data_IF_348899994523
#
_entry.id   IF_348899994523
#
_cell.length_a   1.000
_cell.length_b   1.000
_cell.length_c   1.000
_cell.angle_alpha   90.00
_cell.angle_beta   90.00
_cell.angle_gamma   90.00
#
_symmetry.space_group_name_H-M   'P 1'
#
loop_
_entity.id
_entity.type
_entity.pdbx_description
1 polymer ?
#
# COMPACT_ATOMS: atom_id res chain seq x y z
N UNK A 1 24.69 -4.95 -2.46
CA UNK A 1 24.00 -3.35 -3.31
C UNK A 1 24.92 -2.42 -2.88
N UNK A 2 25.50 -1.84 -4.08
CA UNK A 2 26.18 -0.71 -3.50
C UNK A 2 25.25 0.89 -4.43
N UNK A 3 24.93 1.61 -3.38
CA UNK A 3 24.47 3.03 -3.70
C UNK A 3 25.25 4.28 -2.84
N UNK A 4 26.00 5.49 -3.51
CA UNK A 4 26.30 6.15 -2.68
C UNK A 4 25.63 8.08 -3.17
N UNK A 5 24.61 7.97 -3.69
CA UNK A 5 24.26 9.15 -4.35
C UNK A 5 25.18 10.21 -4.50
N UNK A 6 25.95 10.01 -5.40
CA UNK A 6 27.11 10.68 -5.58
C UNK A 6 27.84 11.57 -4.42
N UNK A 7 27.41 11.32 -3.27
CA UNK A 7 28.24 11.67 -2.20
C UNK A 7 29.49 11.10 -1.74
N UNK A 8 30.11 10.34 -2.63
CA UNK A 8 31.73 10.08 -2.49
C UNK A 8 31.85 9.09 -1.12
N UNK A 9 30.97 8.55 -0.76
CA UNK A 9 30.66 7.60 0.62
C UNK A 9 31.60 6.36 -0.12
N UNK A 10 31.47 6.10 -1.45
CA UNK A 10 31.95 4.66 -2.27
C UNK A 10 33.28 5.03 -3.34
N UNK A 11 34.04 5.28 -2.76
CA UNK A 11 35.57 5.65 -3.43
C UNK A 11 36.11 4.00 -3.83
N UNK A 12 35.91 2.99 -3.80
CA UNK A 12 36.68 2.15 -4.61
C UNK A 12 35.85 1.03 -5.25
N UNK A 13 34.56 1.40 -6.04
CA UNK A 13 33.48 0.87 -6.13
C UNK A 13 34.15 -0.24 -7.42
N UNK A 14 34.79 0.05 -8.03
CA UNK A 14 35.56 -0.75 -8.98
C UNK A 14 36.46 -2.45 -8.45
N UNK A 15 37.02 -1.53 -7.59
CA UNK A 15 37.84 -3.09 -6.71
C UNK A 15 36.87 -3.91 -5.90
N UNK A 16 35.48 -3.41 -5.61
CA UNK A 16 34.44 -3.96 -4.96
C UNK A 16 33.78 -4.93 -5.91
N UNK A 17 33.82 -4.42 -6.70
CA UNK A 17 32.91 -5.31 -7.65
C UNK A 17 34.18 -6.61 -8.29
N UNK A 18 35.28 -5.97 -8.65
CA UNK A 18 36.31 -7.39 -8.97
C UNK A 18 36.52 -8.69 -7.40
N UNK A 19 35.78 -7.82 -6.12
CA UNK A 19 36.31 -8.99 -5.31
C UNK A 19 35.37 -9.80 -4.91
N UNK A 20 33.62 -8.75 -5.46
CA UNK A 20 32.88 -9.73 -4.95
C UNK A 20 32.67 -10.65 -6.90
N UNK A 21 33.11 -10.50 -8.01
CA UNK A 21 33.00 -11.04 -8.72
C UNK A 21 33.94 -12.36 -8.51
N UNK A 22 35.12 -12.33 -8.35
CA UNK A 22 36.31 -13.18 -7.47
C UNK A 22 35.78 -14.14 -6.85
N UNK A 23 34.64 -13.93 -5.48
CA UNK A 23 33.88 -14.85 -4.73
C UNK A 23 33.08 -15.39 -5.35
N UNK A 24 32.40 -15.09 -6.29
CA UNK A 24 30.78 -15.27 -6.81
C UNK A 24 29.75 -14.58 -6.07
N UNK A 25 30.08 -13.51 -5.84
CA UNK A 25 28.86 -12.67 -5.03
C UNK A 25 28.11 -11.69 -5.79
N UNK A 26 26.89 -11.61 -5.68
CA UNK A 26 26.26 -10.52 -6.69
C UNK A 26 26.49 -9.58 -6.50
N UNK A 27 26.71 -8.46 -7.83
CA UNK A 27 26.66 -7.38 -7.33
C UNK A 27 25.88 -6.28 -7.51
N UNK A 28 25.20 -5.67 -7.08
CA UNK A 28 24.20 -4.56 -7.37
C UNK A 28 24.19 -3.21 -7.23
N UNK A 29 24.19 -2.32 -8.86
CA UNK A 29 24.56 -1.07 -8.55
C UNK A 29 23.05 -0.04 -8.71
N UNK A 30 22.96 0.49 -7.90
CA UNK A 30 21.87 2.06 -8.54
C UNK A 30 22.87 3.43 -8.79
N UNK A 31 23.04 3.51 -9.99
CA UNK A 31 23.94 4.52 -10.59
C UNK A 31 23.61 5.84 -10.14
N UNK A 32 24.60 6.98 -10.26
CA UNK A 32 24.64 8.29 -10.53
C UNK A 32 25.35 8.69 -11.22
N UNK A 33 24.81 9.70 -12.32
CA UNK A 33 25.75 10.49 -13.15
C UNK A 33 25.86 9.87 -14.16
N UNK A 34 26.65 10.30 -14.93
CA UNK A 34 27.16 9.86 -16.76
C UNK A 34 27.81 8.48 -16.63
N UNK A 35 28.58 8.83 -15.91
CA UNK A 35 30.30 7.58 -15.90
C UNK A 35 29.47 6.28 -14.96
N UNK A 36 29.43 5.53 -16.29
CA UNK A 36 29.26 4.23 -16.02
C UNK A 36 30.08 3.08 -16.11
N UNK A 37 31.47 3.88 -16.47
CA UNK A 37 32.90 2.57 -16.67
C UNK A 37 32.62 2.30 -15.18
N UNK A 38 33.02 3.28 -14.44
CA UNK A 38 33.50 2.88 -12.53
C UNK A 38 32.24 1.57 -12.26
N UNK A 39 31.24 1.05 -12.63
CA UNK A 39 30.77 0.19 -12.85
C UNK A 39 30.26 -1.30 -13.60
N UNK A 40 32.00 -1.21 -14.44
CA UNK A 40 32.11 -2.22 -15.37
C UNK A 40 32.05 -3.79 -14.31
N UNK A 41 31.53 -4.70 -15.06
CA UNK A 41 31.62 -6.01 -14.57
C UNK A 41 30.41 -6.36 -13.48
N UNK A 42 29.67 -5.36 -13.06
CA UNK A 42 28.73 -5.43 -12.39
C UNK A 42 27.77 -6.56 -12.57
N UNK A 43 26.79 -6.88 -11.72
CA UNK A 43 25.72 -7.99 -11.60
C UNK A 43 24.54 -7.37 -12.28
N UNK A 44 24.18 -6.40 -11.58
CA UNK A 44 22.91 -5.52 -12.39
C UNK A 44 22.68 -4.39 -11.81
N UNK A 45 22.77 -3.29 -13.24
CA UNK A 45 22.87 -2.03 -13.05
C UNK A 45 21.59 -1.59 -13.02
N UNK A 46 21.05 -0.84 -12.51
CA UNK A 46 19.44 -0.51 -12.16
C UNK A 46 19.17 1.07 -12.45
N UNK A 47 19.70 1.82 -13.34
CA UNK A 47 19.28 3.36 -13.24
C UNK A 47 17.83 3.68 -13.86
N UNK A 48 17.70 4.96 -13.72
CA UNK A 48 16.09 5.03 -14.60
C UNK A 48 16.22 5.78 -16.04
N UNK A 49 15.09 5.93 -16.47
CA UNK A 49 15.05 6.29 -18.04
C UNK A 49 16.22 7.54 -18.41
N UNK A 50 16.10 8.44 -17.41
CA UNK A 50 16.64 9.83 -17.52
C UNK A 50 18.30 9.97 -17.87
N UNK A 51 18.65 8.83 -16.36
CA UNK A 51 20.38 8.28 -16.27
C UNK A 51 21.01 7.29 -17.42
N UNK A 52 19.86 6.67 -18.07
CA UNK A 52 20.33 5.95 -18.86
C UNK A 52 20.25 6.47 -20.19
N UNK A 53 19.46 7.50 -20.31
CA UNK A 53 19.45 7.90 -21.76
C UNK A 53 20.57 8.89 -21.93
N UNK A 54 21.28 9.45 -20.75
CA UNK A 54 22.12 10.20 -20.10
C UNK A 54 23.51 9.51 -20.72
N UNK A 55 23.32 8.30 -20.53
CA UNK A 55 24.73 8.05 -20.96
C UNK A 55 24.70 7.13 -22.85
N UNK A 56 23.17 7.05 -23.30
CA UNK A 56 23.10 6.17 -24.20
C UNK A 56 22.68 7.20 -25.24
N UNK A 57 22.35 8.30 -24.86
CA UNK A 57 21.10 9.53 -26.17
C UNK A 57 19.73 8.95 -25.70
N UNK A 58 18.72 9.85 -25.80
CA UNK A 58 17.05 9.74 -26.25
C UNK A 58 17.13 8.36 -26.76
N UNK A 59 16.14 7.61 -25.77
CA UNK A 59 15.14 6.41 -26.32
C UNK A 59 13.90 7.01 -26.55
N UNK A 60 13.27 7.08 -28.42
CA UNK A 60 11.54 7.16 -28.77
C UNK A 60 10.85 5.89 -28.81
N UNK A 61 11.28 4.59 -28.98
CA UNK A 61 10.76 3.51 -28.70
C UNK A 61 11.59 2.44 -27.47
N UNK A 62 10.45 1.55 -27.46
CA UNK A 62 10.81 0.26 -26.08
C UNK A 62 12.13 -0.08 -27.19
N UNK A 63 12.41 -0.58 -28.44
CA UNK A 63 13.17 -1.33 -29.07
C UNK A 63 14.53 -0.66 -28.98
N UNK A 64 14.39 0.83 -29.10
CA UNK A 64 15.60 1.71 -28.97
C UNK A 64 16.33 1.14 -27.47
N UNK A 65 15.38 1.29 -26.89
CA UNK A 65 15.81 0.49 -25.22
C UNK A 65 16.95 -0.37 -24.99
N UNK A 66 15.92 -1.40 -25.65
CA UNK A 66 16.75 -2.93 -25.72
C UNK A 66 17.76 -2.70 -26.46
N UNK A 67 17.87 -2.26 -27.96
CA UNK A 67 18.85 -2.22 -28.72
C UNK A 67 20.40 -1.24 -27.54
N UNK A 68 19.85 0.06 -27.03
CA UNK A 68 21.10 0.44 -26.89
C UNK A 68 21.28 -0.12 -25.03
N UNK A 69 20.17 -0.86 -24.48
CA UNK A 69 20.95 -1.50 -23.45
C UNK A 69 21.55 -2.88 -23.43
N UNK A 70 21.09 -3.64 -24.55
CA UNK A 70 22.15 -4.68 -24.75
C UNK A 70 23.66 -4.18 -25.16
N UNK A 71 24.12 -2.83 -26.10
CA UNK A 71 24.88 -2.64 -25.83
C UNK A 71 25.94 -2.09 -24.83
N UNK A 72 25.11 -1.47 -24.10
CA UNK A 72 25.58 -0.60 -22.70
C UNK A 72 26.14 -2.34 -21.85
N UNK A 73 24.92 -3.19 -22.09
CA UNK A 73 25.07 -4.09 -21.34
C UNK A 73 26.99 -5.19 -21.85
N UNK A 74 27.06 -4.97 -23.11
CA UNK A 74 28.59 -5.52 -23.68
C UNK A 74 29.73 -4.56 -23.30
N UNK A 75 29.12 -3.23 -23.58
CA UNK A 75 30.39 -2.54 -23.39
C UNK A 75 30.74 -2.55 -21.80
N UNK A 76 30.51 -2.61 -20.58
CA UNK A 76 30.55 -2.44 -19.74
C UNK A 76 30.51 -3.55 -18.97
N UNK A 77 30.37 -4.80 -19.25
CA UNK A 77 30.83 -5.87 -19.20
C UNK A 77 29.67 -6.71 -18.03
N UNK A 78 28.20 -6.21 -18.15
CA UNK A 78 27.35 -6.48 -16.91
C UNK A 78 26.30 -7.99 -17.40
N UNK A 79 26.02 -8.25 -16.36
CA UNK A 79 25.21 -9.41 -16.27
C UNK A 79 23.97 -8.98 -16.94
N UNK A 80 23.41 -7.90 -16.02
CA UNK A 80 21.97 -7.71 -16.95
C UNK A 80 21.84 -5.87 -16.53
N UNK A 81 20.80 -5.53 -16.75
CA UNK A 81 20.99 -3.99 -16.77
C UNK A 81 18.67 -3.79 -16.39
N UNK A 82 18.56 -3.75 -15.52
CA UNK A 82 17.24 -2.73 -15.15
C UNK A 82 16.85 -1.91 -15.10
N UNK A 83 16.24 -1.03 -16.61
CA UNK A 83 15.65 0.21 -16.86
C UNK A 83 14.71 0.19 -15.93
N UNK A 84 14.71 1.50 -15.04
CA UNK A 84 13.43 1.48 -13.93
C UNK A 84 12.57 3.13 -15.05
N UNK A 85 11.61 3.02 -15.47
CA UNK A 85 10.56 3.66 -16.41
C UNK A 85 9.34 4.42 -15.88
N UNK A 86 9.36 5.06 -14.88
CA UNK A 86 8.17 5.26 -13.95
C UNK A 86 7.08 4.54 -13.96
N UNK A 87 6.08 6.01 -14.61
CA UNK A 87 4.62 4.97 -14.56
C UNK A 87 4.73 3.98 -15.77
N UNK A 88 5.88 3.59 -16.84
CA UNK A 88 5.60 2.46 -17.72
C UNK A 88 6.21 1.65 -17.19
N UNK A 89 6.76 1.39 -15.64
CA UNK A 89 6.96 0.27 -15.18
C UNK A 89 8.79 0.34 -15.00
N UNK A 90 8.99 -0.87 -15.87
CA UNK A 90 10.44 -1.20 -15.54
C UNK A 90 10.83 -2.78 -17.18
N UNK A 91 12.16 -2.33 -17.45
CA UNK A 91 12.45 -2.96 -18.60
C UNK A 91 14.38 -3.84 -18.01
N UNK A 92 14.23 -5.12 -17.63
CA UNK A 92 15.24 -6.29 -17.51
C UNK A 92 15.38 -6.70 -18.93
N UNK A 93 16.46 -6.50 -19.08
CA UNK A 93 17.52 -6.57 -20.16
C UNK A 93 18.55 -7.35 -20.17
N UNK A 94 18.74 -9.15 -20.49
CA UNK A 94 19.56 -10.08 -20.00
C UNK A 94 20.38 -10.68 -21.53
N UNK A 95 21.60 -11.15 -21.70
CA UNK A 95 22.27 -11.23 -23.12
C UNK A 95 21.64 -12.83 -22.81
N UNK A 96 20.94 -12.86 -24.49
CA UNK A 96 20.73 -14.39 -24.74
C UNK A 96 19.30 -14.83 -24.34
N UNK A 97 18.68 -13.57 -23.72
CA UNK A 97 17.36 -13.34 -23.42
C UNK A 97 16.33 -12.41 -24.06
N UNK A 98 15.14 -12.99 -24.09
CA UNK A 98 13.81 -11.60 -24.60
C UNK A 98 13.94 -10.71 -23.59
N UNK A 99 13.83 -9.39 -23.58
CA UNK A 99 13.54 -8.33 -22.57
C UNK A 99 12.28 -8.80 -22.25
N UNK A 100 12.52 -8.39 -20.81
CA UNK A 100 10.89 -8.45 -19.87
C UNK A 100 10.51 -7.09 -19.69
N UNK A 101 9.63 -6.50 -20.30
CA UNK A 101 9.01 -5.62 -19.66
C UNK A 101 7.64 -5.52 -18.53
N UNK A 102 7.66 -5.35 -17.62
CA UNK A 102 7.35 -5.11 -16.37
C UNK A 102 6.21 -3.95 -16.13
N UNK A 103 5.36 -3.79 -16.29
CA UNK A 103 4.37 -2.01 -16.18
C UNK A 103 4.24 -1.89 -14.73
N UNK A 104 4.13 -1.00 -14.20
CA UNK A 104 3.91 -0.43 -13.20
C UNK A 104 2.31 -1.31 -12.81
N UNK A 105 2.06 -1.13 -11.48
CA UNK A 105 1.34 -1.73 -10.70
C UNK A 105 0.41 -0.60 -10.18
N UNK A 106 1.11 0.76 -10.05
CA UNK A 106 0.84 2.37 -9.48
C UNK A 106 -0.30 2.91 -10.99
N UNK A 107 -1.46 3.25 -10.41
CA UNK A 107 -2.75 3.63 -11.50
C UNK A 107 -2.35 5.22 -11.49
N UNK A 108 -1.82 5.50 -10.08
CA UNK A 108 -1.57 7.23 -9.75
C UNK A 108 -0.71 7.79 -9.39
N UNK A 109 0.33 8.16 -10.10
CA UNK A 109 1.93 8.87 -9.54
C UNK A 109 1.88 10.25 -9.09
N UNK A 110 2.04 10.31 -8.20
CA UNK A 110 1.94 11.94 -7.19
C UNK A 110 3.13 12.13 -7.30
N UNK A 111 3.75 10.89 -6.46
CA UNK A 111 5.39 11.64 -5.77
C UNK A 111 5.96 9.87 -5.59
N UNK A 112 7.52 9.68 -6.60
CA UNK A 112 7.91 8.40 -6.69
C UNK A 112 9.19 8.76 -5.99
N UNK A 113 9.55 9.51 -5.12
CA UNK A 113 10.68 9.81 -4.08
C UNK A 113 10.97 8.55 -3.60
N UNK A 114 12.16 7.41 -3.58
CA UNK A 114 12.30 6.54 -2.66
C UNK A 114 11.98 5.09 -3.03
N UNK A 115 11.04 5.20 -4.21
CA UNK A 115 10.67 3.91 -4.92
C UNK A 115 12.01 3.14 -5.30
N UNK A 116 13.23 3.72 -6.06
CA UNK A 116 14.06 3.39 -6.45
C UNK A 116 15.25 2.51 -5.17
N UNK A 117 14.84 3.13 -4.08
CA UNK A 117 15.74 2.36 -2.93
C UNK A 117 15.05 1.04 -2.61
N UNK A 118 13.63 1.35 -2.32
CA UNK A 118 12.70 -0.10 -2.53
C UNK A 118 13.30 -0.84 -3.37
N UNK A 119 13.31 -0.39 -5.09
CA UNK A 119 13.51 -1.78 -5.72
C UNK A 119 14.75 -2.46 -5.85
N UNK A 120 15.96 -1.61 -5.64
CA UNK A 120 16.95 -2.24 -5.36
C UNK A 120 16.64 -2.76 -3.99
N UNK A 121 16.49 -2.71 -2.75
CA UNK A 121 16.43 -3.52 -1.40
C UNK A 121 16.20 -4.88 -1.76
N UNK A 122 14.59 -4.96 -2.41
CA UNK A 122 13.50 -5.76 -2.67
C UNK A 122 14.73 -7.15 -3.40
N UNK A 123 15.36 -6.45 -4.45
CA UNK A 123 15.91 -7.06 -4.99
C UNK A 123 17.27 -7.59 -4.71
N UNK A 124 18.09 -7.02 -3.98
CA UNK A 124 19.08 -7.70 -3.13
C UNK A 124 18.24 -8.42 -2.22
N UNK A 125 17.51 -8.77 -1.27
CA UNK A 125 16.93 -9.45 -0.61
C UNK A 125 16.60 -10.71 -1.15
N UNK A 126 15.81 -10.39 -2.36
CA UNK A 126 15.49 -11.52 -3.01
C UNK A 126 16.41 -12.50 -4.12
N UNK A 127 17.38 -11.98 -4.34
CA UNK A 127 18.54 -12.47 -4.83
C UNK A 127 19.45 -13.26 -3.50
N UNK A 128 19.77 -12.57 -2.53
CA UNK A 128 20.21 -13.43 -1.31
C UNK A 128 19.07 -14.57 -0.88
N UNK A 129 18.12 -14.62 -1.13
CA UNK A 129 17.29 -15.55 -0.99
C UNK A 129 17.25 -16.68 -2.15
N UNK A 130 17.76 -16.71 -3.17
CA UNK A 130 18.17 -17.73 -4.22
C UNK A 130 17.19 -17.46 -5.31
N UNK A 131 16.82 -16.71 -5.82
CA UNK A 131 15.55 -16.52 -6.48
C UNK A 131 16.07 -16.01 -7.53
N UNK A 132 15.59 -15.84 -8.85
CA UNK A 132 16.21 -15.92 -10.55
C UNK A 132 15.77 -14.30 -10.31
N UNK A 133 16.65 -13.49 -11.06
CA UNK A 133 16.59 -12.29 -11.42
C UNK A 133 15.23 -11.68 -11.95
N UNK A 134 14.70 -12.28 -12.52
CA UNK A 134 13.20 -11.97 -13.20
C UNK A 134 11.96 -12.03 -12.07
N UNK A 135 12.26 -13.24 -11.16
CA UNK A 135 11.72 -13.08 -10.16
C UNK A 135 11.85 -12.35 -8.94
N UNK A 136 12.85 -11.87 -8.78
CA UNK A 136 13.33 -9.86 -8.19
C UNK A 136 12.78 -9.00 -8.39
N UNK A 137 12.91 -9.21 -10.07
CA UNK A 137 12.53 -8.02 -10.70
C UNK A 137 10.23 -7.83 -10.13
N UNK A 138 10.26 -8.65 -10.46
CA UNK A 138 8.45 -9.09 -10.54
C UNK A 138 8.23 -8.48 -8.57
N UNK A 139 9.13 -9.04 -7.70
CA UNK A 139 8.92 -8.49 -6.49
C UNK A 139 9.29 -7.12 -6.27
N UNK A 140 10.32 -6.30 -6.47
CA UNK A 140 10.32 -5.28 -6.60
C UNK A 140 9.81 -3.97 -7.09
N UNK A 141 8.81 -4.54 -8.67
CA UNK A 141 8.02 -3.55 -9.17
C UNK A 141 6.98 -3.72 -8.45
N UNK A 142 6.31 -5.08 -7.60
CA UNK A 142 5.32 -4.76 -7.36
C UNK A 142 5.61 -3.47 -5.61
N UNK A 143 6.89 -3.91 -4.85
CA UNK A 143 7.20 -3.33 -4.01
C UNK A 143 6.96 -2.04 -4.18
N UNK A 144 7.50 -1.79 -5.60
CA UNK A 144 7.72 -0.02 -5.86
C UNK A 144 6.24 0.35 -5.80
N UNK A 145 5.43 -0.14 -6.75
CA UNK A 145 3.66 0.37 -6.67
C UNK A 145 3.26 0.59 -5.02
N UNK A 146 3.50 -0.29 -4.26
CA UNK A 146 2.98 -0.10 -2.82
C UNK A 146 3.12 1.11 -2.00
N UNK A 147 4.69 1.02 -2.29
CA UNK A 147 5.58 2.51 -1.91
C UNK A 147 5.20 3.79 -2.71
N UNK A 148 4.79 3.86 -3.93
CA UNK A 148 3.75 5.22 -4.72
C UNK A 148 2.72 5.46 -4.00
N UNK A 149 2.08 4.02 -3.64
CA UNK A 149 0.53 3.92 -3.33
C UNK A 149 0.51 4.94 -1.85
N UNK A 150 1.95 4.20 -0.60
CA UNK A 150 1.50 4.92 0.40
C UNK A 150 2.04 6.40 0.37
N UNK A 151 2.52 6.48 -0.57
CA UNK A 151 3.02 8.24 -0.64
C UNK A 151 2.14 9.00 -1.41
N UNK A 152 1.13 8.79 -2.14
CA UNK A 152 -0.14 9.14 -2.69
C UNK A 152 -1.25 9.14 -1.28
N UNK A 153 -1.66 8.26 -0.30
CA UNK A 153 -2.04 8.26 0.87
C UNK A 153 -1.23 9.58 1.78
N UNK A 154 -0.47 9.91 2.28
CA UNK A 154 0.07 10.66 3.03
C UNK A 154 -0.42 11.97 2.68
N UNK A 155 -0.38 12.84 1.10
CA UNK A 155 -0.73 13.78 0.91
C UNK A 155 -2.22 14.28 1.16
N UNK A 156 -2.91 13.41 1.58
CA UNK A 156 -4.39 14.08 2.03
C UNK A 156 -4.50 14.03 3.61
N UNK A 157 -3.49 13.55 4.18
CA UNK A 157 -3.59 13.29 6.11
C UNK A 157 -2.31 14.73 6.27
N UNK A 158 -2.76 15.43 7.49
CA UNK A 158 -1.70 15.88 7.84
C UNK A 158 -0.81 15.25 8.79
N UNK A 159 0.53 15.76 9.14
CA UNK A 159 1.24 14.72 10.06
C UNK A 159 2.19 14.19 9.65
N UNK A 160 3.17 14.53 8.85
CA UNK A 160 4.76 14.38 8.79
C UNK A 160 5.29 12.76 8.76
N UNK A 161 5.80 12.20 7.16
CA UNK A 161 7.10 12.12 7.21
C UNK A 161 7.16 12.05 5.68
N UNK A 162 8.06 13.60 6.15
CA UNK A 162 9.20 14.10 5.18
C UNK A 162 10.64 12.48 5.54
N UNK A 163 10.18 11.66 4.38
CA UNK A 163 11.33 10.58 4.15
C UNK A 163 10.87 9.06 3.48
N UNK A 164 11.99 8.35 3.16
CA UNK A 164 11.83 7.44 2.54
C UNK A 164 10.42 6.62 3.21
N UNK A 165 9.21 6.42 2.36
CA UNK A 165 8.56 5.45 2.51
C UNK A 165 8.61 3.40 2.69
N UNK A 166 8.48 2.95 3.48
CA UNK A 166 9.24 1.56 3.41
C UNK A 166 8.33 0.46 3.10
N UNK A 167 8.31 -0.86 2.59
CA UNK A 167 7.48 -1.53 2.45
C UNK A 167 7.57 -3.02 3.46
N UNK A 168 6.67 -3.54 4.26
CA UNK A 168 6.38 -4.94 4.53
C UNK A 168 6.62 -5.87 4.25
N UNK A 169 7.01 -6.99 4.59
CA UNK A 169 6.71 -8.14 3.96
C UNK A 169 4.97 -8.20 3.43
N UNK A 170 4.13 -8.46 4.63
CA UNK A 170 2.92 -8.77 4.56
C UNK A 170 2.47 -7.97 3.42
N UNK A 171 2.78 -6.46 2.95
CA UNK A 171 2.55 -5.63 1.86
C UNK A 171 2.47 -6.14 0.76
N UNK A 172 4.19 -6.33 0.44
CA UNK A 172 4.58 -6.89 -0.74
C UNK A 172 3.79 -8.03 -1.06
N UNK A 173 4.06 -9.51 0.30
CA UNK A 173 2.97 -10.66 -0.17
C UNK A 173 1.78 -10.65 -0.60
N UNK A 174 0.94 -9.58 -0.43
CA UNK A 174 -0.14 -9.04 -1.29
C UNK A 174 0.02 -8.45 -2.54
N UNK A 175 0.92 -7.92 -2.45
CA UNK A 175 1.16 -7.18 -4.33
C UNK A 175 1.71 -8.44 -5.09
N UNK A 176 2.56 -9.11 -4.71
CA UNK A 176 3.31 -10.12 -5.73
C UNK A 176 2.18 -11.01 -6.15
N UNK A 177 0.90 -11.44 -4.67
CA UNK A 177 0.23 -12.33 -5.36
C UNK A 177 -1.08 -11.68 -6.42
N UNK A 178 -0.65 -10.69 -7.06
CA UNK A 178 -1.57 -10.11 -8.20
C UNK A 178 -2.88 -9.50 -7.54
N UNK A 179 -2.66 -9.18 -6.05
CA UNK A 179 -4.39 -8.47 -5.78
C UNK A 179 -3.67 -7.38 -5.35
N UNK A 180 -4.09 -6.35 -6.87
CA UNK A 180 -4.96 -5.36 -7.38
C UNK A 180 -6.00 -5.33 -6.68
N UNK A 181 -6.67 -5.81 -6.31
CA UNK A 181 -8.08 -6.26 -5.68
C UNK A 181 -8.59 -6.78 -4.06
N UNK A 182 -7.66 -6.78 -3.22
CA UNK A 182 -8.29 -7.50 -1.92
C UNK A 182 -6.75 -7.23 -0.79
N UNK A 183 -6.04 -6.53 -0.97
CA UNK A 183 -4.80 -5.90 0.26
C UNK A 183 -5.54 -4.77 0.91
N UNK A 184 -5.98 -3.80 0.26
CA UNK A 184 -6.55 -3.02 1.27
C UNK A 184 -7.50 -1.89 0.49
N UNK A 185 -8.27 -0.90 0.66
CA UNK A 185 -9.33 -0.15 0.21
C UNK A 185 -10.45 -0.51 -0.32
N UNK A 186 -11.18 0.00 -1.77
CA UNK A 186 -12.33 -0.41 -2.40
C UNK A 186 -12.65 -1.44 -2.60
N UNK A 187 -13.20 -2.75 -2.29
CA UNK A 187 -13.85 -4.49 -2.90
C UNK A 187 -15.11 -4.02 -3.29
N UNK A 188 -15.11 -5.11 -4.14
CA UNK A 188 -16.51 -5.81 -4.24
C UNK A 188 -16.66 -6.94 -3.07
N UNK A 189 -17.89 -7.20 -3.16
CA UNK A 189 -18.20 -8.26 -2.22
C UNK A 189 -17.36 -9.80 -2.76
N UNK A 190 -17.27 -9.82 -3.68
CA UNK A 190 -17.09 -11.34 -3.78
C UNK A 190 -14.97 -11.02 -3.15
N UNK A 191 -14.62 -10.12 -3.91
CA UNK A 191 -13.25 -9.68 -3.41
C UNK A 191 -12.96 -9.79 -1.49
N UNK A 192 -14.19 -8.84 -1.28
CA UNK A 192 -14.01 -9.22 0.36
C UNK A 192 -14.12 -10.39 1.01
N UNK A 193 -15.21 -11.11 1.00
CA UNK A 193 -15.17 -12.34 0.67
C UNK A 193 -13.79 -13.58 1.08
N UNK A 194 -13.38 -13.62 -0.74
CA UNK A 194 -11.51 -14.05 -0.28
C UNK A 194 -10.74 -13.29 0.58
N UNK A 195 -11.48 -11.89 0.77
CA UNK A 195 -9.95 -11.49 1.56
C UNK A 195 -10.52 -11.47 3.27
N UNK A 196 -11.34 -11.86 3.57
CA UNK A 196 -11.53 -12.24 5.17
C UNK A 196 -11.53 -13.71 5.46
N UNK A 197 -11.80 -14.68 4.46
CA UNK A 197 -11.21 -16.17 4.46
C UNK A 197 -10.12 -16.15 4.58
N UNK A 198 -9.06 -15.10 3.70
CA UNK A 198 -7.78 -15.30 3.95
C UNK A 198 -7.08 -15.15 5.17
N UNK A 199 -7.57 -13.95 5.61
CA UNK A 199 -7.65 -13.08 7.32
C UNK A 199 -7.72 -14.18 7.97
N UNK A 200 -9.14 -15.02 8.14
CA UNK A 200 -9.58 -15.87 8.79
C UNK A 200 -8.28 -16.93 9.30
N UNK A 201 -7.95 -17.98 7.66
CA UNK A 201 -6.75 -18.96 7.81
C UNK A 201 -5.47 -18.09 8.68
N UNK A 202 -5.36 -17.04 9.09
CA UNK A 202 -3.83 -16.53 9.69
C UNK A 202 -4.43 -16.17 11.04
N UNK A 203 -5.92 -16.36 11.28
CA UNK A 203 -5.84 -15.85 12.70
C UNK A 203 -6.21 -14.55 12.83
N UNK A 204 -6.71 -13.74 12.45
CA UNK A 204 -7.03 -12.11 12.31
C UNK A 204 -8.19 -12.20 12.84
N UNK A 205 -8.52 -11.53 13.63
CA UNK A 205 -10.06 -10.86 14.12
C UNK A 205 -10.47 -9.66 13.04
N UNK A 206 -11.70 -10.12 12.54
CA UNK A 206 -12.74 -9.50 11.22
C UNK A 206 -13.47 -8.35 12.38
N UNK A 207 -13.25 -7.06 12.43
CA UNK A 207 -14.29 -6.66 12.65
C UNK A 207 -15.08 -5.65 11.25
N UNK A 208 -16.24 -5.45 11.53
CA UNK A 208 -17.18 -4.41 10.45
C UNK A 208 -18.27 -3.78 11.08
N UNK A 209 -18.11 -2.56 10.52
CA UNK A 209 -18.99 -1.86 10.68
C UNK A 209 -20.10 -1.56 9.35
N UNK A 210 -21.06 -0.33 9.42
CA UNK A 210 -21.38 0.05 8.19
C UNK A 210 -22.25 1.46 8.42
N UNK A 211 -22.54 2.61 7.26
CA UNK A 211 -23.22 3.63 7.22
C UNK A 211 -22.88 4.68 6.28
N UNK A 212 -23.53 5.46 6.26
CA UNK A 212 -23.94 6.25 4.91
C UNK A 212 -22.19 6.51 4.72
N UNK A 213 -21.50 7.61 5.78
CA UNK A 213 -20.52 8.71 5.67
C UNK A 213 -20.54 9.53 4.44
N UNK A 214 -21.42 10.39 4.63
CA UNK A 214 -21.72 11.12 3.71
C UNK A 214 -20.75 12.21 3.33
N UNK A 215 -21.10 13.37 5.11
CA UNK A 215 -20.27 14.12 5.47
C UNK A 215 -19.40 13.61 6.33
N UNK A 216 -17.84 13.37 6.26
CA UNK A 216 -17.03 12.87 7.35
C UNK A 216 -16.66 14.11 8.06
N UNK A 217 -16.61 13.76 9.43
CA UNK A 217 -16.13 14.35 10.70
C UNK A 217 -15.11 13.57 11.24
N UNK A 218 -14.16 14.33 12.54
CA UNK A 218 -13.51 13.98 13.51
C UNK A 218 -14.34 12.96 13.92
N UNK A 219 -15.53 12.86 14.69
CA UNK A 219 -16.03 11.45 15.21
C UNK A 219 -16.13 10.58 14.17
N UNK A 220 -16.32 10.59 13.06
CA UNK A 220 -16.34 9.48 12.37
C UNK A 220 -14.79 8.92 11.97
N UNK A 221 -13.99 9.61 12.40
CA UNK A 221 -12.58 9.04 12.20
C UNK A 221 -12.05 8.81 13.57
N UNK A 222 -12.30 9.54 14.93
CA UNK A 222 -12.25 8.82 16.06
C UNK A 222 -12.81 7.09 16.34
N UNK A 223 -14.43 7.05 15.88
CA UNK A 223 -15.11 5.67 15.71
C UNK A 223 -14.31 4.73 14.73
N UNK A 224 -14.40 4.57 13.36
CA UNK A 224 -13.38 3.64 12.59
C UNK A 224 -12.23 3.69 13.14
N UNK A 225 -10.88 4.64 14.11
CA UNK A 225 -10.04 4.08 15.18
C UNK A 225 -10.34 3.13 16.37
N UNK A 226 -11.37 3.34 16.92
CA UNK A 226 -11.67 2.98 18.01
C UNK A 226 -12.59 1.30 17.80
N UNK A 227 -13.29 1.38 16.46
CA UNK A 227 -13.80 -0.03 15.73
C UNK A 227 -12.08 -1.04 15.77
N UNK A 228 -11.32 -0.82 14.71
CA UNK A 228 -10.24 -0.82 14.60
C UNK A 228 -9.47 -1.25 15.65
N UNK A 229 -9.70 -1.27 16.97
CA UNK A 229 -8.54 -1.64 17.63
C UNK A 229 -9.41 -2.76 18.37
N UNK A 230 -10.74 -2.81 18.33
CA UNK A 230 -11.19 -4.14 18.54
C UNK A 230 -10.90 -5.51 17.72
N UNK A 231 -10.30 -5.50 16.43
CA UNK A 231 -9.41 -6.40 16.26
C UNK A 231 -8.35 -5.93 14.97
N UNK A 232 -7.98 -7.19 13.48
CA UNK A 232 -6.92 -7.23 13.02
C UNK A 232 -7.23 -6.56 11.85
N UNK A 233 -8.39 -6.28 11.54
CA UNK A 233 -9.10 -5.89 10.26
C UNK A 233 -10.08 -5.17 10.60
N UNK A 234 -9.94 -4.09 9.61
CA UNK A 234 -12.01 -3.28 9.81
C UNK A 234 -12.06 -3.32 8.62
N UNK A 235 -13.81 -3.31 8.63
CA UNK A 235 -14.51 -3.53 6.91
C UNK A 235 -15.28 -2.20 7.41
N UNK A 236 -15.24 -1.68 6.61
CA UNK A 236 -16.93 -0.43 6.27
C UNK A 236 -17.50 -0.47 5.10
N UNK A 237 -19.04 -1.38 5.79
CA UNK A 237 -19.79 -1.24 4.52
C UNK A 237 -20.43 0.33 4.23
N UNK A 238 -20.30 0.88 3.07
CA UNK A 238 -21.09 1.60 2.37
C UNK A 238 -22.21 1.85 2.08
N UNK A 239 -23.50 2.61 1.86
CA UNK A 239 -24.85 2.17 1.56
C UNK A 239 -24.61 2.97 -0.17
N UNK A 240 -25.38 2.63 -0.97
CA UNK A 240 -24.81 3.48 -2.30
C UNK A 240 -25.90 4.68 -2.19
N UNK A 241 -25.96 5.48 -3.40
CA UNK A 241 -26.46 6.75 -3.15
C UNK A 241 -27.91 6.47 -3.29
N UNK A 242 -28.64 5.35 -4.09
CA UNK A 242 -30.22 5.31 -4.07
C UNK A 242 -30.37 4.46 -2.90
N UNK A 243 -29.75 3.83 -2.15
CA UNK A 243 -29.93 3.28 -0.58
C UNK A 243 -29.87 4.65 0.27
N UNK A 244 -28.97 5.43 -0.02
CA UNK A 244 -29.43 6.88 1.08
C UNK A 244 -30.08 7.82 0.95
N UNK A 245 -30.55 7.67 -0.23
CA UNK A 245 -32.15 8.53 -0.90
C UNK A 245 -33.02 8.18 -0.62
N UNK A 246 -33.13 6.95 -0.41
CA UNK A 246 -34.27 6.31 0.75
C UNK A 246 -34.33 6.71 1.94
N UNK A 247 -33.31 6.63 2.85
CA UNK A 247 -33.04 6.78 4.16
C UNK A 247 -33.34 7.97 4.75
N UNK A 248 -32.46 8.87 3.74
CA UNK A 248 -32.36 10.45 4.39
C UNK A 248 -32.98 11.11 3.18
N UNK A 249 -33.56 11.16 2.27
CA UNK A 249 -34.65 12.11 1.57
C UNK A 249 -33.42 11.92 0.19
N UNK A 250 -34.14 12.68 -0.84
CA UNK A 250 -33.39 13.33 -1.72
C UNK A 250 -32.21 13.99 -2.22
N UNK A 251 -32.17 15.18 -0.78
CA UNK A 251 -31.00 16.24 -0.42
C UNK A 251 -29.70 15.09 -0.23
N UNK A 252 -30.03 14.15 0.01
CA UNK A 252 -28.67 12.96 0.44
C UNK A 252 -28.17 11.89 -0.22
N UNK A 253 -27.33 11.75 -0.51
CA UNK A 253 -26.15 12.02 -0.35
C UNK A 253 -25.49 13.65 -0.67
N UNK A 254 -24.65 13.78 -0.51
CA UNK A 254 -24.29 15.05 -0.86
C UNK A 254 -23.05 14.68 -2.06
N UNK A 255 -22.43 13.60 -1.49
CA UNK A 255 -20.96 13.33 -1.99
C UNK A 255 -21.52 11.82 -2.37
N UNK A 256 -20.95 11.28 -4.19
CA UNK A 256 -21.35 10.59 -4.36
C UNK A 256 -20.79 9.27 -3.95
N UNK A 257 -21.20 8.07 -4.07
CA UNK A 257 -20.72 6.77 -3.31
C UNK A 257 -19.29 6.38 -3.84
N UNK A 258 -18.56 6.70 -5.04
CA UNK A 258 -17.43 6.53 -5.07
C UNK A 258 -16.34 7.50 -4.46
N UNK A 259 -16.71 9.07 -4.40
CA UNK A 259 -16.05 9.64 -3.47
C UNK A 259 -16.07 9.29 -2.05
N UNK A 260 -17.26 8.93 -1.82
CA UNK A 260 -17.28 8.53 -0.10
C UNK A 260 -16.64 6.83 0.50
N UNK A 261 -16.18 6.05 -0.41
CA UNK A 261 -15.72 5.00 -0.74
C UNK A 261 -14.22 5.17 -0.71
N UNK A 262 -13.53 6.26 -1.71
CA UNK A 262 -12.26 6.76 -1.78
C UNK A 262 -11.71 7.17 -0.35
N UNK A 263 -12.35 8.48 0.42
CA UNK A 263 -11.85 8.90 1.47
C UNK A 263 -11.94 8.02 2.26
N UNK A 264 -13.00 6.95 2.76
CA UNK A 264 -12.95 5.98 3.83
C UNK A 264 -11.79 4.98 3.41
N UNK A 265 -11.50 4.60 2.27
CA UNK A 265 -10.23 3.70 2.07
C UNK A 265 -9.18 4.54 2.30
N UNK A 266 -9.22 6.11 2.07
CA UNK A 266 -7.43 6.10 2.80
C UNK A 266 -7.14 6.52 3.99
N UNK A 267 -8.88 6.48 4.81
CA UNK A 267 -8.50 6.47 6.24
C UNK A 267 -7.56 5.35 7.17
N UNK A 268 -6.27 5.49 7.61
CA UNK A 268 -5.59 4.75 7.95
C UNK A 268 -6.18 3.44 8.83
N UNK A 269 -7.32 3.43 9.47
CA UNK A 269 -7.75 3.10 10.56
C UNK A 269 -9.03 1.36 9.67
N UNK A 270 -8.64 1.86 8.42
CA UNK A 270 -9.86 1.59 7.72
C UNK A 270 -8.77 -0.11 6.74
N UNK A 271 -9.05 -1.05 6.79
CA UNK A 271 -8.57 -1.94 5.82
C UNK A 271 -9.12 -2.18 4.97
N UNK A 272 -10.76 -2.64 4.61
CA UNK A 272 -11.50 -2.60 3.65
C UNK A 272 -12.61 -1.98 3.13
N UNK A 273 -13.33 -1.41 2.12
CA UNK A 273 -14.27 -0.75 2.06
C UNK A 273 -15.21 -1.56 0.87
N UNK A 274 -16.30 -1.35 1.31
CA UNK A 274 -17.57 -1.93 0.29
C UNK A 274 -18.84 -1.77 0.26
N UNK A 275 -19.64 -1.48 -0.77
CA UNK A 275 -20.79 -0.81 -1.10
C UNK A 275 -21.82 -2.08 -0.92
N UNK A 276 -22.95 -1.29 -0.10
CA UNK A 276 -24.01 -2.23 -0.56
C UNK A 276 -25.64 -1.20 -0.66
N UNK A 277 -26.78 -1.71 -1.55
CA UNK A 277 -27.68 -1.22 -2.07
C UNK A 277 -28.83 -0.94 -1.50
N UNK A 278 -28.78 -2.56 -0.64
CA UNK A 278 -30.17 -2.89 0.70
C UNK A 278 -30.46 -1.92 1.13
N UNK A 279 -31.65 -1.15 1.94
CA UNK A 279 -31.59 -0.59 2.46
C UNK A 279 -30.73 -0.85 4.37
N UNK A 280 -30.62 -1.63 4.52
CA UNK A 280 -30.19 -2.65 5.48
C UNK A 280 -28.84 -3.41 5.00
N UNK A 281 -27.66 -3.16 5.59
CA UNK A 281 -26.21 -4.41 5.12
C UNK A 281 -26.99 -5.95 5.43
N UNK A 282 -27.64 -6.07 6.02
CA UNK A 282 -28.37 -7.50 6.75
C UNK A 282 -27.48 -8.33 5.58
N UNK A 283 -27.99 -8.86 4.67
CA UNK A 283 -27.48 -9.88 3.48
C UNK A 283 -25.82 -9.78 3.11
N UNK A 284 -25.70 -8.35 3.65
CA UNK A 284 -23.89 -8.04 2.86
C UNK A 284 -23.25 -8.99 4.60
N UNK A 285 -24.05 -8.09 5.73
CA UNK A 285 -23.34 -8.81 7.29
C UNK A 285 -22.97 -10.97 7.20
N UNK A 286 -24.45 -10.97 6.67
CA UNK A 286 -24.97 -12.77 6.89
C UNK A 286 -23.36 -13.21 5.68
N UNK A 287 -23.34 -13.05 4.44
CA UNK A 287 -22.29 -12.83 3.47
C UNK A 287 -20.70 -12.88 4.26
N UNK A 288 -20.55 -12.12 4.69
CA UNK A 288 -19.18 -12.04 5.66
C UNK A 288 -18.91 -12.40 6.99
N UNK A 289 -20.10 -12.53 7.76
CA UNK A 289 -20.08 -13.11 9.30
C UNK A 289 -18.96 -12.95 9.81
N UNK A 290 -18.58 -11.19 10.33
CA UNK A 290 -17.37 -11.05 10.91
C UNK A 290 -17.30 -11.34 12.56
N UNK A 291 -16.08 -11.21 13.07
CA UNK A 291 -16.16 -11.78 14.22
C UNK A 291 -16.80 -10.58 14.92
N UNK A 292 -16.91 -9.89 14.53
CA UNK A 292 -16.89 -8.64 15.34
C UNK A 292 -17.87 -7.75 14.77
N UNK A 293 -19.15 -7.17 14.83
CA UNK A 293 -20.11 -5.82 14.51
C UNK A 293 -20.25 -4.94 15.17
N UNK A 294 -19.88 -3.58 15.00
CA UNK A 294 -19.31 -2.31 15.62
C UNK A 294 -20.53 -1.95 14.80
N UNK A 295 -21.63 -0.95 15.41
CA UNK A 295 -22.23 -0.13 15.48
C UNK A 295 -21.75 1.25 16.74
N UNK A 296 -21.61 2.83 16.08
CA UNK A 296 -21.39 3.70 16.92
C UNK A 296 -22.93 4.19 17.14
N UNK A 297 -22.99 4.91 18.10
CA UNK A 297 -24.39 5.46 18.88
C UNK A 297 -25.27 4.75 19.78
N UNK A 298 -26.74 4.99 19.91
CA UNK A 298 -27.40 4.52 20.80
C UNK A 298 -28.20 3.74 20.93
N UNK A 299 -27.78 2.38 20.00
CA UNK A 299 -28.37 1.53 19.84
C UNK A 299 -28.48 0.48 20.71
N UNK A 300 -29.32 -0.54 20.19
CA UNK A 300 -29.41 -1.54 21.41
C UNK A 300 -29.09 -2.92 20.56
N UNK A 301 -28.08 -4.07 20.76
CA UNK A 301 -27.19 -4.54 19.69
C UNK A 301 -28.01 -5.56 19.15
N UNK A 302 -29.10 -5.64 19.32
CA UNK A 302 -30.56 -6.22 18.95
C UNK A 302 -31.02 -5.88 17.85
N UNK A 303 -30.86 -4.74 17.75
CA UNK A 303 -31.56 -3.98 16.71
C UNK A 303 -30.83 -3.49 15.48
N UNK A 304 -29.54 -4.06 15.65
CA UNK A 304 -28.24 -3.65 14.71
C UNK A 304 -28.81 -4.65 14.03
N UNK A 305 -28.73 -4.22 12.48
CA UNK A 305 -29.19 -5.14 11.59
C UNK A 305 -27.96 -6.17 11.01
N UNK A 306 -27.91 -7.63 11.16
CA UNK A 306 -27.01 -8.77 10.82
C UNK A 306 -26.37 -8.92 12.27
N UNK A 307 -27.04 -8.84 13.23
CA UNK A 307 -26.97 -9.04 14.77
C UNK A 307 -27.08 -10.73 14.89
N UNK A 308 -28.06 -11.20 14.67
CA UNK A 308 -28.51 -12.46 14.69
C UNK A 308 -28.07 -13.32 13.89
N UNK A 309 -27.37 -13.10 12.51
CA UNK A 309 -26.48 -13.74 12.23
C UNK A 309 -24.35 -13.76 12.46
N UNK A 310 -24.62 -12.80 12.94
CA UNK A 310 -23.26 -13.17 13.86
C UNK A 310 -22.90 -13.38 14.87
N UNK A 311 -24.30 -13.51 15.71
CA UNK A 311 -23.91 -14.39 17.08
C UNK A 311 -24.42 -15.54 16.95
N UNK A 312 -25.32 -16.48 15.85
CA UNK A 312 -25.11 -17.85 15.34
C UNK A 312 -24.28 -18.05 14.57
N UNK A 313 -23.04 -17.14 14.36
CA UNK A 313 -22.15 -17.42 14.12
C UNK A 313 -20.91 -17.25 14.61
N UNK A 314 -20.84 -17.03 16.31
CA UNK A 314 -20.24 -17.34 17.29
C UNK A 314 -19.38 -15.91 17.03
N UNK A 315 -19.47 -14.88 16.80
CA UNK A 315 -19.44 -13.33 16.70
C UNK A 315 -20.04 -12.64 17.90
N UNK A 316 -19.55 -11.49 18.02
CA UNK A 316 -20.24 -10.62 18.79
C UNK A 316 -20.26 -8.83 18.14
N UNK A 317 -21.48 -8.26 18.84
CA UNK A 317 -21.99 -7.41 18.84
C UNK A 317 -21.50 -6.31 19.51
N UNK A 318 -20.83 -4.97 19.06
CA UNK A 318 -21.03 -4.25 19.99
C UNK A 318 -21.15 -2.50 19.66
N UNK A 319 -21.58 -1.87 20.75
CA UNK A 319 -22.09 -0.33 20.14
C UNK A 319 -21.15 0.62 21.43
N UNK A 320 -20.37 1.10 20.08
CA UNK A 320 -19.39 2.27 20.16
C UNK A 320 -20.44 3.43 21.18
N UNK A 321 -20.15 4.04 22.10
CA UNK A 321 -20.55 5.22 22.78
C UNK A 321 -19.40 6.19 22.25
N UNK A 322 -19.71 7.35 21.73
CA UNK A 322 -18.98 8.96 21.50
C UNK A 322 -18.37 8.84 22.84
N UNK A 323 -16.81 9.18 22.79
CA UNK A 323 -16.56 9.66 24.42
C UNK A 323 -16.96 10.78 24.51
N UNK A 324 -18.12 10.66 25.75
CA UNK A 324 -18.04 11.95 26.37
C UNK A 324 -16.72 13.04 26.78
N UNK A 325 -17.05 14.09 26.25
CA UNK A 325 -16.23 14.78 26.26
C UNK A 325 -15.50 14.87 27.84
N UNK A 326 -14.49 14.66 27.73
CA UNK A 326 -13.40 14.77 29.02
C UNK A 326 -14.12 16.01 29.50
N UNK A 327 -14.70 15.60 30.96
CA UNK A 327 -14.39 16.84 32.03
C UNK A 327 -14.24 16.01 33.13
N UNK A 328 -13.09 16.06 33.06
CA UNK A 328 -11.88 15.47 34.47
C UNK A 328 -10.78 16.33 34.14
N UNK A 329 -11.50 17.87 34.77
CA UNK A 329 -10.46 19.21 35.55
C UNK A 329 -11.38 20.18 35.39
N UNK A 330 -12.25 20.13 36.41
CA UNK A 330 -12.89 21.32 36.98
C UNK A 330 -13.10 20.82 38.43
N UNK A 331 -13.37 19.63 39.11
CA UNK A 331 -13.40 19.37 40.64
C UNK A 331 -12.27 19.35 41.41
N UNK A 332 -11.62 20.44 41.18
CA UNK A 332 -9.85 20.64 42.00
C UNK A 332 -10.08 22.22 42.74
N UNK A 333 -10.59 22.77 42.17
CA UNK A 333 -10.64 24.25 43.36
C UNK A 333 -12.03 24.39 43.22
N UNK A 334 -12.34 23.60 44.68
CA UNK A 334 -13.24 24.47 45.73
C UNK A 334 -13.51 23.76 46.56
N UNK A 335 -12.42 23.42 47.41
CA UNK A 335 -12.55 22.96 48.85
C UNK A 335 -11.67 24.08 49.54
N UNK A 336 -11.17 24.57 50.70
CA UNK A 336 -10.82 25.62 51.44
C UNK A 336 -10.82 27.20 51.20
N UNK A 337 -11.75 27.77 51.75
CA UNK A 337 -11.33 28.43 53.27
C UNK A 337 -12.33 28.77 53.91
N UNK A 338 -12.18 28.28 54.97
CA UNK A 338 -13.74 28.93 56.01
C UNK A 338 -13.21 29.80 57.53
N UNK A 339 -13.07 31.15 56.91
CA UNK A 339 -12.98 32.14 58.10
C UNK A 339 -14.27 33.15 57.83
N UNK A 340 -15.11 33.40 58.92
CA UNK A 340 -16.58 34.18 58.72
C UNK A 340 -17.45 33.71 59.79
#
# INVERSE_FOLDING_TARGET
MLSDYAKGALASVQQMIQLARKAGVPVLIDPKGTDFERYRGATLLTPNLSEFEAVVGKCKTEEEIVERGMKLIADYELSALLVTRSEQGMSLLQPGKAPLHMPTQAQEVYDVTGAGDTVIGVLAATLAAGNSLEEACFFANAAAGVVVIHRARLLFGHHGKLGTSTVSPIELENAVRGRADTGFGVMTEEELKLAVAAARKRGEKVVMTNGVFDILHAGHVSYLANARKLGDRLIVAVNSDASTKRLKGDSRPVNPLEQRMIVLGALEAVDWVVSFEEDTPQRLIAGILPDLLVKGGDYKPEEIAGSKEVWANGGEVLVLNFEKKRRLLDDQHHQEDPTG
#
